data_IF_609854521306
#
_entry.id   IF_609854521306
#
_cell.length_a   1.000
_cell.length_b   1.000
_cell.length_c   1.000
_cell.angle_alpha   90.00
_cell.angle_beta   90.00
_cell.angle_gamma   90.00
#
_symmetry.space_group_name_H-M   'P 1'
#
loop_
_entity.id
_entity.type
_entity.pdbx_description
1 polymer ?
#
# COMPACT_ATOMS: atom_id res chain seq x y z
N UNK A 1 -4.21 -15.91 5.61
CA UNK A 1 -5.12 -14.84 5.24
C UNK A 1 -4.63 -13.68 6.09
N UNK A 2 -4.75 -12.69 5.43
CA UNK A 2 -4.27 -11.24 5.28
C UNK A 2 -6.26 -10.86 6.61
N UNK A 3 -5.51 -9.90 7.32
CA UNK A 3 -6.56 -9.70 8.06
C UNK A 3 -7.30 -8.37 7.63
N UNK A 4 -7.15 -8.22 6.34
CA UNK A 4 -7.58 -7.70 5.02
C UNK A 4 -8.26 -8.03 4.53
N UNK A 5 -8.44 -9.00 4.52
CA UNK A 5 -9.35 -10.76 3.32
C UNK A 5 -10.67 -10.22 3.61
N UNK A 6 -10.97 -9.85 5.00
CA UNK A 6 -12.43 -9.28 5.40
C UNK A 6 -12.74 -8.35 5.04
N UNK A 7 -12.38 -6.94 4.43
CA UNK A 7 -13.16 -6.00 4.37
C UNK A 7 -13.28 -5.59 3.15
N UNK A 8 -14.48 -4.42 2.65
CA UNK A 8 -14.32 -4.36 1.25
C UNK A 8 -13.73 -3.83 0.91
N UNK A 9 -13.14 -3.80 -0.57
CA UNK A 9 -12.56 -2.62 -1.78
C UNK A 9 -12.63 -1.34 -1.10
N UNK A 10 -13.62 -0.92 -1.31
CA UNK A 10 -13.72 0.56 -1.03
C UNK A 10 -13.04 0.99 0.29
N UNK A 11 -13.57 0.37 1.33
CA UNK A 11 -12.27 0.48 2.47
C UNK A 11 -10.98 0.65 2.95
N UNK A 12 -10.82 -0.48 2.04
CA UNK A 12 -9.29 -0.84 2.06
C UNK A 12 -8.42 0.07 0.84
N UNK A 13 -9.00 0.48 -0.19
CA UNK A 13 -8.92 1.80 -1.04
C UNK A 13 -8.87 3.14 -0.50
N UNK A 14 -9.42 3.35 0.26
CA UNK A 14 -9.80 4.29 1.16
C UNK A 14 -8.13 4.52 2.24
N UNK A 15 -8.07 3.24 3.37
CA UNK A 15 -7.07 3.43 3.97
C UNK A 15 -5.97 3.28 3.40
N UNK A 16 -5.28 2.59 2.00
CA UNK A 16 -4.51 3.00 1.02
C UNK A 16 -4.37 4.94 1.56
N UNK A 17 -5.19 5.09 0.62
CA UNK A 17 -4.55 6.74 0.37
C UNK A 17 -4.28 7.12 1.65
N UNK A 18 -4.99 7.07 2.90
CA UNK A 18 -4.64 7.92 4.12
C UNK A 18 -3.62 7.18 4.55
N UNK A 19 -2.61 6.66 4.61
CA UNK A 19 -1.42 6.22 4.62
C UNK A 19 -0.62 6.35 3.78
N UNK A 20 -0.61 6.69 2.49
CA UNK A 20 -0.06 7.44 1.31
C UNK A 20 -0.13 8.61 1.88
N UNK A 21 -0.90 9.43 2.11
CA UNK A 21 -1.06 10.93 2.09
C UNK A 21 -0.30 11.45 3.48
N UNK A 22 -0.10 10.23 4.88
CA UNK A 22 0.40 10.34 5.66
C UNK A 22 2.05 10.37 5.49
N UNK A 23 2.47 9.26 4.32
CA UNK A 23 3.59 9.12 4.01
C UNK A 23 4.32 10.30 3.87
N UNK A 24 3.50 10.99 2.94
CA UNK A 24 3.67 11.93 1.42
C UNK A 24 4.21 13.14 2.35
N UNK A 25 3.45 13.69 3.84
CA UNK A 25 3.44 14.36 4.60
C UNK A 25 4.59 14.29 5.66
N UNK A 26 5.49 13.26 5.70
CA UNK A 26 6.45 13.20 6.35
C UNK A 26 6.50 12.22 7.67
N UNK A 27 5.36 11.82 7.54
CA UNK A 27 4.90 10.68 8.61
C UNK A 27 5.06 8.96 8.09
N UNK A 28 6.85 9.28 7.64
CA UNK A 28 7.00 8.06 7.17
C UNK A 28 7.47 7.02 8.18
N UNK A 29 7.08 5.60 8.27
CA UNK A 29 7.86 4.53 8.99
C UNK A 29 7.74 2.91 7.63
N UNK A 30 8.74 2.16 8.16
CA UNK A 30 8.75 0.73 7.26
C UNK A 30 7.39 0.04 7.30
N UNK A 31 6.60 0.05 8.61
CA UNK A 31 5.53 -0.54 8.82
C UNK A 31 4.38 0.37 7.97
N UNK A 32 4.23 1.45 7.91
CA UNK A 32 3.32 2.05 6.65
C UNK A 32 3.75 1.57 5.24
N UNK A 33 4.95 1.57 4.69
CA UNK A 33 5.30 0.53 3.95
C UNK A 33 4.64 -0.48 3.91
N UNK A 34 4.87 -1.57 4.49
CA UNK A 34 4.34 -2.85 4.88
C UNK A 34 3.25 -3.25 4.87
N UNK A 35 2.25 -1.80 5.71
CA UNK A 35 0.84 -2.01 5.50
C UNK A 35 0.13 -1.91 3.91
N UNK A 36 0.88 -0.58 3.31
CA UNK A 36 0.42 -0.18 1.92
C UNK A 36 0.45 -1.37 1.06
N UNK A 37 1.30 -2.40 0.90
CA UNK A 37 1.74 -3.90 0.29
C UNK A 37 0.61 -4.36 0.99
N UNK A 38 0.15 -4.79 1.99
CA UNK A 38 -0.53 -5.92 2.65
C UNK A 38 -1.88 -5.71 2.20
N UNK A 39 -2.69 -3.87 2.25
CA UNK A 39 -4.08 -3.45 1.86
C UNK A 39 -4.01 -3.85 -0.10
N UNK A 40 -2.60 -3.25 -0.90
CA UNK A 40 -2.75 -3.64 -2.08
C UNK A 40 -3.29 -4.49 -2.98
N UNK A 41 -2.24 -6.20 -1.78
CA UNK A 41 -2.56 -7.48 -1.99
C UNK A 41 -3.84 -7.93 -1.68
N UNK A 42 -4.11 -7.37 -0.79
CA UNK A 42 -5.73 -7.89 -0.24
C UNK A 42 -7.09 -7.40 -1.46
N UNK A 43 -6.55 -5.94 -2.03
CA UNK A 43 -7.41 -5.34 -3.42
C UNK A 43 -7.73 -6.31 -4.33
N UNK A 44 -5.98 -6.42 -4.15
CA UNK A 44 -5.80 -7.26 -6.06
C UNK A 44 -6.50 -8.80 -5.75
N UNK A 45 -6.47 -9.20 -4.59
CA UNK A 45 -7.82 -10.79 -4.52
C UNK A 45 -8.65 -10.51 -5.16
N UNK A 46 -9.08 -9.17 -4.51
CA UNK A 46 -10.99 -8.70 -5.47
C UNK A 46 -10.50 -8.54 -6.44
N UNK A 47 -9.96 -8.39 -7.17
CA UNK A 47 -10.04 -8.22 -8.49
C UNK A 47 -9.86 -6.44 -8.98
N UNK A 48 -9.48 -5.83 -7.74
CA UNK A 48 -8.66 -4.47 -7.72
C UNK A 48 -7.61 -4.55 -7.41
N UNK A 49 -6.70 -3.44 -8.57
CA UNK A 49 -5.57 -3.05 -8.95
C UNK A 49 -5.62 -0.98 -8.15
N UNK A 50 -4.73 -1.25 -7.62
CA UNK A 50 -4.04 0.17 -7.23
C UNK A 50 -3.42 0.89 -8.28
N UNK A 51 -3.76 1.44 -8.70
CA UNK A 51 -2.24 1.86 -9.98
C UNK A 51 -1.17 2.56 -9.88
N UNK A 52 -1.48 3.41 -8.46
CA UNK A 52 -0.40 4.18 -7.55
C UNK A 52 0.66 3.08 -7.23
N UNK A 53 0.72 1.91 -7.12
CA UNK A 53 1.21 1.04 -6.29
C UNK A 53 2.78 1.16 -7.30
N UNK A 54 2.59 1.22 -8.66
CA UNK A 54 3.89 1.15 -9.67
C UNK A 54 4.74 2.22 -8.77
N UNK A 55 4.37 3.10 -8.55
CA UNK A 55 5.12 4.34 -7.71
C UNK A 55 5.80 3.99 -6.71
N UNK A 56 5.77 3.08 -5.43
CA UNK A 56 6.70 2.92 -4.69
C UNK A 56 7.46 1.59 -4.67
N UNK A 57 6.95 0.70 -5.89
CA UNK A 57 7.71 -0.12 -5.93
C UNK A 57 9.07 0.12 -6.95
N UNK A 58 8.93 1.36 -7.26
CA UNK A 58 10.46 1.82 -8.12
C UNK A 58 11.08 2.59 -7.35
N UNK A 59 10.69 2.98 -6.36
CA UNK A 59 11.44 3.61 -4.91
C UNK A 59 12.61 2.48 -4.12
N UNK A 60 11.68 1.54 -4.09
CA UNK A 60 12.52 0.20 -2.91
C UNK A 60 13.61 -0.67 -4.26
N UNK A 61 13.62 -0.19 -5.49
CA UNK A 61 14.58 -0.82 -6.25
C UNK A 61 16.00 0.05 -6.32
N UNK A 62 15.54 1.30 -6.16
CA UNK A 62 16.26 2.31 -6.04
C UNK A 62 17.50 2.31 -4.56
N UNK A 63 16.93 1.94 -3.49
CA UNK A 63 17.47 1.88 -2.30
C UNK A 63 18.87 0.55 -1.84
N UNK A 64 18.18 -0.47 -2.72
CA UNK A 64 19.22 -1.62 -2.65
C UNK A 64 20.82 -1.21 -3.86
N UNK A 65 20.54 -0.06 -4.41
CA UNK A 65 22.31 -0.08 -5.58
C UNK A 65 22.61 0.94 -4.56
N UNK A 66 23.25 0.85 -3.15
CA UNK A 66 24.14 1.82 -2.83
C UNK A 66 24.98 1.00 -1.79
#
# INVERSE_FOLDING_TARGET
>A
MSSYDQYSVTYLSELYYAIERNIENGFLSSAMRQELRLIAHAVGKQGVTILDEKRFLEYEQTCDQK
#
